data_IF_621135690630
#
_entry.id   IF_621135690630
#
_cell.length_a   1.000
_cell.length_b   1.000
_cell.length_c   1.000
_cell.angle_alpha   90.00
_cell.angle_beta   90.00
_cell.angle_gamma   90.00
#
_symmetry.space_group_name_H-M   'P 1'
#
loop_
_entity.id
_entity.type
_entity.pdbx_description
1 polymer ?
2 polymer ?
3 polymer ?
4 non-polymer ?
5 non-polymer ?
6 water ?
#
loop_
_entity_poly.entity_id
_entity_poly.type
_entity_poly.pdbx_seq_one_letter_code
_entity_poly.pdbx_strand_id
2 'polydeoxyribonucleotide' '(DC)(DG)(DC)(DT)(DA)(DG)(DT)(DC)(DG)(DA)(DC)(DA)(DT)' ?
3 'polydeoxyribonucleotide' '(DT)(DC)(DG)(DA)(DC)(DT)(DA)(DG)(DC)(DG)' ?
#
# COMPACT_ATOMS: atom_id res chain seq x y z
N UNK A 2 -7.29 0.36 0.05
CA UNK A 2 -8.45 1.18 -0.24
C UNK A 2 -9.72 0.45 -0.69
N UNK A 3 -9.64 -0.85 -0.97
CA UNK A 3 -10.82 -1.62 -1.34
C UNK A 3 -11.62 -1.92 -0.11
N UNK A 4 -12.47 -0.97 0.27
CA UNK A 4 -13.23 -1.09 1.49
C UNK A 4 -14.08 -2.36 1.51
N UNK A 5 -13.93 -3.15 2.57
CA UNK A 5 -14.72 -4.35 2.75
C UNK A 5 -14.19 -5.59 2.07
N UNK A 6 -12.96 -5.51 1.55
CA UNK A 6 -12.42 -6.62 0.78
C UNK A 6 -12.14 -7.87 1.62
N UNK A 7 -11.63 -7.70 2.84
CA UNK A 7 -11.19 -8.85 3.61
C UNK A 7 -12.39 -9.69 4.04
N UNK A 8 -13.46 -9.05 4.49
CA UNK A 8 -14.66 -9.78 4.88
C UNK A 8 -15.19 -10.51 3.66
N UNK A 9 -15.16 -9.84 2.53
CA UNK A 9 -15.73 -10.35 1.29
C UNK A 9 -15.00 -11.61 0.79
N UNK A 10 -13.70 -11.70 1.02
CA UNK A 10 -12.94 -12.89 0.60
C UNK A 10 -12.39 -13.70 1.78
N UNK A 11 -13.06 -13.59 2.92
CA UNK A 11 -12.60 -14.20 4.16
C UNK A 11 -12.38 -15.70 4.05
N UNK A 12 -13.11 -16.36 3.17
CA UNK A 12 -12.98 -17.81 2.99
C UNK A 12 -11.56 -18.19 2.58
N UNK A 13 -10.85 -17.29 1.92
CA UNK A 13 -9.53 -17.61 1.40
C UNK A 13 -8.43 -17.32 2.40
N UNK A 14 -8.81 -16.97 3.62
CA UNK A 14 -7.81 -16.60 4.61
C UNK A 14 -7.62 -17.70 5.62
N UNK A 15 -6.44 -17.72 6.24
CA UNK A 15 -6.09 -18.74 7.21
C UNK A 15 -5.36 -18.12 8.39
N UNK A 16 -5.80 -18.42 9.63
CA UNK A 16 -5.00 -18.00 10.77
C UNK A 16 -3.65 -18.67 10.69
N UNK A 17 -2.58 -17.93 10.89
CA UNK A 17 -1.26 -18.55 10.91
C UNK A 17 -0.38 -17.95 11.99
N UNK A 18 0.80 -18.54 12.13
CA UNK A 18 1.89 -17.92 12.85
C UNK A 18 3.11 -17.81 11.93
N UNK A 19 3.84 -16.70 11.99
CA UNK A 19 4.92 -16.45 11.04
C UNK A 19 6.11 -17.43 11.14
N UNK A 20 6.12 -18.33 12.14
CA UNK A 20 7.04 -19.47 12.16
C UNK A 20 7.07 -20.18 10.81
N UNK A 21 5.94 -20.13 10.11
CA UNK A 21 5.77 -20.77 8.82
C UNK A 21 6.90 -20.39 7.85
N UNK A 22 7.33 -19.14 7.93
CA UNK A 22 8.31 -18.62 6.99
C UNK A 22 9.73 -18.61 7.55
N UNK A 23 9.99 -19.49 8.50
CA UNK A 23 11.31 -19.60 9.11
C UNK A 23 12.31 -19.97 8.05
N UNK A 24 13.39 -19.21 7.97
CA UNK A 24 14.42 -19.41 6.96
C UNK A 24 14.06 -18.82 5.60
N UNK A 25 12.97 -18.05 5.54
CA UNK A 25 12.56 -17.47 4.27
C UNK A 25 12.52 -15.95 4.41
N UNK A 26 12.27 -15.28 3.29
CA UNK A 26 12.29 -13.84 3.32
C UNK A 26 10.89 -13.27 3.23
N UNK A 27 10.57 -12.40 4.18
CA UNK A 27 9.28 -11.73 4.23
C UNK A 27 9.51 -10.22 4.09
N UNK A 28 8.65 -9.54 3.33
CA UNK A 28 8.78 -8.09 3.19
C UNK A 28 7.71 -7.40 4.03
N UNK A 29 8.05 -6.24 4.58
CA UNK A 29 7.13 -5.55 5.48
C UNK A 29 6.64 -4.21 4.96
N UNK A 30 5.33 -4.02 4.95
CA UNK A 30 4.72 -2.73 4.64
C UNK A 30 4.87 -1.79 5.83
N UNK A 31 6.09 -1.25 6.02
CA UNK A 31 6.50 -0.63 7.28
C UNK A 31 5.69 0.62 7.70
N UNK A 32 5.08 1.35 6.75
CA UNK A 32 4.30 2.53 7.14
C UNK A 32 3.10 2.15 8.00
N UNK A 33 2.58 0.93 7.81
CA UNK A 33 1.55 0.40 8.69
C UNK A 33 2.00 0.38 10.16
N UNK A 34 3.19 -0.16 10.41
CA UNK A 34 3.75 -0.18 11.75
C UNK A 34 4.04 1.23 12.25
N UNK A 35 4.54 2.09 11.36
CA UNK A 35 4.86 3.46 11.73
C UNK A 35 3.63 4.20 12.20
N UNK A 36 2.54 4.06 11.46
CA UNK A 36 1.30 4.71 11.84
C UNK A 36 0.78 4.18 13.16
N UNK A 37 0.95 2.88 13.39
CA UNK A 37 0.57 2.30 14.67
C UNK A 37 1.47 2.77 15.79
N UNK A 38 2.78 2.80 15.52
CA UNK A 38 3.76 3.26 16.50
C UNK A 38 3.52 4.68 16.95
N UNK A 39 3.21 5.55 16.00
CA UNK A 39 3.07 6.99 16.26
C UNK A 39 1.90 7.37 17.18
N UNK A 40 0.90 6.51 17.26
CA UNK A 40 -0.26 6.81 18.08
C UNK A 40 0.11 6.99 19.56
N UNK A 41 0.96 6.10 20.08
CA UNK A 41 1.46 6.19 21.45
C UNK A 41 2.05 7.57 21.80
N UNK A 42 2.66 8.25 20.84
CA UNK A 42 3.31 9.53 21.11
C UNK A 42 2.76 10.66 20.24
N UNK A 43 1.46 10.65 20.02
CA UNK A 43 0.82 11.59 19.12
C UNK A 43 0.94 13.03 19.61
N UNK A 44 0.83 13.21 20.92
CA UNK A 44 0.82 14.54 21.50
C UNK A 44 2.13 15.27 21.23
N UNK A 45 3.23 14.60 21.54
CA UNK A 45 4.55 15.16 21.26
C UNK A 45 4.76 15.39 19.75
N UNK A 46 4.29 14.48 18.90
CA UNK A 46 4.46 14.65 17.47
C UNK A 46 3.72 15.89 16.97
N UNK A 47 2.52 16.09 17.53
CA UNK A 47 1.70 17.24 17.20
C UNK A 47 2.31 18.55 17.72
N UNK A 48 2.94 18.50 18.89
CA UNK A 48 3.50 19.71 19.51
C UNK A 48 4.89 20.02 18.96
N UNK A 49 5.39 19.18 18.07
CA UNK A 49 6.73 19.34 17.54
C UNK A 49 7.80 18.85 18.49
N UNK A 50 7.40 18.36 19.68
CA UNK A 50 8.35 17.87 20.66
C UNK A 50 9.11 16.64 20.16
N UNK A 51 10.41 16.54 20.52
CA UNK A 51 11.22 15.38 20.10
C UNK A 51 10.69 14.03 20.63
N UNK A 52 10.64 13.03 19.76
CA UNK A 52 10.22 11.67 20.12
C UNK A 52 10.87 10.65 19.21
N UNK A 53 11.24 9.49 19.76
CA UNK A 53 11.57 8.36 18.91
C UNK A 53 10.84 7.09 19.38
N UNK A 54 9.70 7.25 20.04
CA UNK A 54 8.99 6.11 20.64
C UNK A 54 8.56 5.12 19.56
N UNK A 55 8.10 5.65 18.42
CA UNK A 55 7.68 4.83 17.29
C UNK A 55 8.81 3.92 16.79
N UNK A 56 10.06 4.27 17.04
CA UNK A 56 11.18 3.47 16.55
C UNK A 56 11.22 2.16 17.32
N UNK A 57 11.09 2.25 18.64
CA UNK A 57 11.07 1.07 19.48
C UNK A 57 9.90 0.14 19.17
N UNK A 58 8.76 0.71 18.79
CA UNK A 58 7.58 -0.05 18.47
C UNK A 58 7.84 -0.92 17.25
N UNK A 59 8.33 -0.30 16.18
CA UNK A 59 8.66 -1.05 14.97
C UNK A 59 9.70 -2.12 15.27
N UNK A 60 10.70 -1.77 16.09
CA UNK A 60 11.76 -2.72 16.40
C UNK A 60 11.27 -3.95 17.15
N UNK A 61 10.23 -3.82 17.97
CA UNK A 61 9.63 -4.99 18.62
C UNK A 61 9.28 -6.02 17.57
N UNK A 62 8.53 -5.58 16.57
CA UNK A 62 8.10 -6.45 15.48
C UNK A 62 9.28 -7.03 14.72
N UNK A 63 10.23 -6.16 14.37
CA UNK A 63 11.42 -6.60 13.66
C UNK A 63 12.14 -7.68 14.45
N UNK A 64 12.39 -7.40 15.72
CA UNK A 64 13.06 -8.34 16.60
C UNK A 64 12.30 -9.67 16.68
N UNK A 65 10.99 -9.60 16.72
CA UNK A 65 10.20 -10.82 16.83
C UNK A 65 10.41 -11.69 15.59
N UNK A 66 10.32 -11.09 14.41
CA UNK A 66 10.59 -11.80 13.15
C UNK A 66 11.96 -12.46 13.15
N UNK A 67 12.98 -11.72 13.58
CA UNK A 67 14.34 -12.23 13.56
C UNK A 67 14.50 -13.42 14.50
N UNK A 68 13.82 -13.35 15.64
CA UNK A 68 13.90 -14.42 16.63
C UNK A 68 13.41 -15.76 16.05
N UNK A 69 12.47 -15.69 15.12
CA UNK A 69 11.92 -16.89 14.50
C UNK A 69 12.67 -17.23 13.21
N UNK A 70 13.85 -16.64 13.05
CA UNK A 70 14.68 -16.92 11.90
C UNK A 70 14.09 -16.43 10.58
N UNK A 71 13.30 -15.36 10.64
CA UNK A 71 12.77 -14.73 9.44
C UNK A 71 13.72 -13.63 8.99
N UNK A 72 13.99 -13.55 7.69
CA UNK A 72 14.76 -12.43 7.15
C UNK A 72 13.80 -11.38 6.63
N UNK A 73 13.58 -10.33 7.42
CA UNK A 73 12.67 -9.28 6.99
C UNK A 73 13.32 -8.31 6.03
N UNK A 74 12.52 -7.77 5.13
CA UNK A 74 12.95 -6.63 4.33
C UNK A 74 11.93 -5.54 4.59
N UNK A 75 12.37 -4.42 5.17
CA UNK A 75 11.41 -3.36 5.47
C UNK A 75 11.26 -2.47 4.26
N UNK A 76 10.03 -2.30 3.80
CA UNK A 76 9.82 -1.41 2.66
C UNK A 76 9.11 -0.15 3.11
N UNK A 77 9.48 0.97 2.50
CA UNK A 77 8.93 2.28 2.85
C UNK A 77 8.35 2.99 1.64
N UNK A 78 7.27 3.72 1.86
CA UNK A 78 6.68 4.50 0.81
C UNK A 78 7.65 5.60 0.47
N UNK A 79 7.69 5.99 -0.79
CA UNK A 79 8.58 7.05 -1.27
C UNK A 79 7.80 8.24 -1.76
N UNK A 80 8.04 8.66 -3.00
CA UNK A 80 7.43 9.88 -3.54
C UNK A 80 5.93 9.76 -3.76
N UNK A 81 5.28 10.91 -3.81
CA UNK A 81 3.84 10.98 -4.03
C UNK A 81 3.46 10.50 -5.44
N UNK A 82 2.40 9.71 -5.49
CA UNK A 82 1.90 9.17 -6.75
C UNK A 82 0.76 10.01 -7.27
N UNK A 83 0.88 10.53 -8.50
CA UNK A 83 -0.23 11.41 -8.89
C UNK A 83 -1.60 10.68 -8.96
N UNK A 84 -1.61 9.38 -9.24
CA UNK A 84 -2.89 8.67 -9.31
C UNK A 84 -3.65 8.74 -7.98
N UNK A 85 -2.90 8.92 -6.88
CA UNK A 85 -3.47 8.95 -5.55
C UNK A 85 -3.69 10.38 -5.01
N UNK A 86 -3.67 11.40 -5.88
CA UNK A 86 -3.61 12.77 -5.34
C UNK A 86 -4.88 13.16 -4.58
N UNK A 87 -6.04 12.80 -5.10
CA UNK A 87 -7.28 13.13 -4.39
C UNK A 87 -7.32 12.53 -2.99
N UNK A 88 -6.91 11.27 -2.86
CA UNK A 88 -6.87 10.64 -1.56
C UNK A 88 -5.83 11.33 -0.68
N UNK A 89 -4.68 11.67 -1.26
CA UNK A 89 -3.63 12.37 -0.51
C UNK A 89 -4.16 13.70 0.02
N UNK A 90 -5.01 14.36 -0.77
CA UNK A 90 -5.56 15.66 -0.39
C UNK A 90 -6.54 15.52 0.79
N UNK A 91 -7.46 14.57 0.69
CA UNK A 91 -8.45 14.42 1.73
C UNK A 91 -7.80 14.02 3.04
N UNK A 92 -6.80 13.13 3.00
CA UNK A 92 -6.06 12.80 4.22
C UNK A 92 -5.36 14.02 4.83
N UNK A 93 -4.66 14.77 3.97
CA UNK A 93 -4.00 15.98 4.42
C UNK A 93 -5.02 16.91 5.08
N UNK A 94 -6.16 17.10 4.42
CA UNK A 94 -7.20 18.00 4.94
C UNK A 94 -7.72 17.55 6.29
N UNK A 95 -7.77 16.25 6.51
CA UNK A 95 -8.32 15.72 7.76
C UNK A 95 -7.33 15.89 8.88
N UNK A 96 -6.07 15.58 8.61
CA UNK A 96 -4.98 15.84 9.55
C UNK A 96 -4.97 17.29 10.00
N UNK A 97 -5.01 18.21 9.03
CA UNK A 97 -5.00 19.64 9.31
C UNK A 97 -6.16 20.03 10.23
N UNK A 98 -7.35 19.58 9.87
CA UNK A 98 -8.56 19.85 10.64
C UNK A 98 -8.43 19.40 12.09
N UNK A 99 -7.99 18.17 12.27
CA UNK A 99 -7.84 17.62 13.62
C UNK A 99 -6.73 18.31 14.41
N UNK A 100 -5.63 18.67 13.75
CA UNK A 100 -4.52 19.33 14.46
C UNK A 100 -4.94 20.68 15.02
N UNK A 101 -5.63 21.46 14.19
CA UNK A 101 -6.15 22.76 14.59
C UNK A 101 -7.10 22.63 15.77
N UNK A 102 -7.99 21.62 15.69
CA UNK A 102 -9.02 21.44 16.71
C UNK A 102 -8.41 21.09 18.05
N UNK A 103 -7.45 20.17 18.03
CA UNK A 103 -6.72 19.79 19.23
C UNK A 103 -6.14 21.01 19.92
N UNK A 104 -5.43 21.84 19.15
CA UNK A 104 -4.83 23.06 19.69
C UNK A 104 -5.87 23.96 20.37
N UNK A 105 -7.03 24.10 19.75
CA UNK A 105 -8.08 24.93 20.31
C UNK A 105 -8.60 24.32 21.60
N UNK A 106 -8.58 23.00 21.67
CA UNK A 106 -9.01 22.30 22.87
C UNK A 106 -7.96 22.36 23.99
N UNK A 107 -6.73 22.73 23.63
CA UNK A 107 -5.69 22.94 24.64
C UNK A 107 -5.83 24.30 25.33
N UNK A 108 -6.30 25.30 24.59
CA UNK A 108 -6.61 26.59 25.18
C UNK A 108 -7.90 26.50 25.98
N UNK A 109 -8.61 25.38 25.82
CA UNK A 109 -9.82 25.08 26.58
C UNK A 109 -9.54 24.23 27.82
N UNK A 110 -8.46 23.46 27.78
CA UNK A 110 -8.09 22.60 28.89
C UNK A 110 -8.50 21.15 28.68
N UNK A 111 -9.38 20.92 27.71
CA UNK A 111 -9.87 19.58 27.40
C UNK A 111 -8.77 18.72 26.79
N UNK A 112 -7.87 18.22 27.64
CA UNK A 112 -6.73 17.43 27.19
C UNK A 112 -7.16 16.06 26.68
N UNK A 113 -8.26 15.55 27.21
CA UNK A 113 -8.78 14.27 26.77
C UNK A 113 -9.14 14.34 25.29
N UNK A 114 -10.06 15.24 24.96
CA UNK A 114 -10.50 15.43 23.58
C UNK A 114 -9.34 15.85 22.69
N UNK A 115 -8.50 16.75 23.20
CA UNK A 115 -7.36 17.24 22.43
C UNK A 115 -6.43 16.10 22.05
N UNK A 116 -6.34 15.09 22.91
CA UNK A 116 -5.56 13.90 22.62
C UNK A 116 -6.18 13.09 21.48
N UNK A 117 -7.50 13.01 21.48
CA UNK A 117 -8.22 12.27 20.44
C UNK A 117 -8.02 12.92 19.06
N UNK A 118 -7.84 14.24 19.04
CA UNK A 118 -7.66 14.95 17.77
C UNK A 118 -6.24 14.80 17.27
N UNK A 119 -5.28 14.97 18.17
CA UNK A 119 -3.88 14.87 17.82
C UNK A 119 -3.58 13.49 17.22
N UNK A 120 -4.12 12.46 17.84
CA UNK A 120 -3.87 11.10 17.40
C UNK A 120 -4.40 10.88 15.98
N UNK A 121 -5.37 11.69 15.56
CA UNK A 121 -5.88 11.64 14.19
C UNK A 121 -5.21 12.67 13.28
N UNK A 122 -4.24 13.40 13.82
CA UNK A 122 -3.51 14.36 13.01
C UNK A 122 -2.12 13.85 12.64
N UNK A 123 -1.79 12.64 13.10
CA UNK A 123 -0.49 12.03 12.85
C UNK A 123 -0.04 12.08 11.40
N UNK A 124 1.13 12.65 11.15
CA UNK A 124 1.68 12.57 9.81
C UNK A 124 3.03 11.88 9.82
N UNK A 125 3.13 10.77 9.08
CA UNK A 125 4.37 10.02 9.00
C UNK A 125 5.25 10.61 7.91
N UNK A 126 6.46 11.06 8.31
CA UNK A 126 7.44 11.71 7.43
C UNK A 126 8.61 10.82 7.06
N UNK A 127 9.37 11.22 6.05
CA UNK A 127 10.55 10.43 5.70
C UNK A 127 11.55 10.50 6.85
N UNK A 128 11.57 11.63 7.55
CA UNK A 128 12.46 11.77 8.70
C UNK A 128 12.14 10.75 9.78
N UNK A 129 10.86 10.51 10.02
CA UNK A 129 10.47 9.47 10.97
C UNK A 129 10.86 8.10 10.47
N UNK A 130 10.59 7.83 9.20
CA UNK A 130 10.90 6.52 8.66
C UNK A 130 12.42 6.29 8.67
N UNK A 131 13.18 7.33 8.36
CA UNK A 131 14.62 7.18 8.29
C UNK A 131 15.22 6.77 9.65
N UNK A 132 14.64 7.27 10.75
CA UNK A 132 15.06 6.81 12.06
C UNK A 132 14.81 5.29 12.19
N UNK A 133 13.71 4.81 11.64
CA UNK A 133 13.47 3.36 11.74
C UNK A 133 14.52 2.63 10.90
N UNK A 134 14.82 3.15 9.72
CA UNK A 134 15.84 2.57 8.87
C UNK A 134 17.20 2.43 9.55
N UNK A 135 17.65 3.48 10.26
CA UNK A 135 18.94 3.42 10.94
C UNK A 135 18.92 2.35 12.03
N UNK A 136 17.83 2.31 12.80
CA UNK A 136 17.67 1.29 13.84
C UNK A 136 17.75 -0.10 13.23
N UNK A 137 16.97 -0.32 12.19
CA UNK A 137 16.93 -1.60 11.49
C UNK A 137 18.30 -2.03 11.01
N UNK A 138 18.92 -1.19 10.18
CA UNK A 138 20.24 -1.47 9.63
C UNK A 138 21.25 -1.87 10.69
N UNK A 139 21.26 -1.13 11.80
CA UNK A 139 22.19 -1.41 12.90
C UNK A 139 22.00 -2.84 13.41
N UNK A 140 20.87 -3.44 13.12
CA UNK A 140 20.65 -4.84 13.46
C UNK A 140 20.76 -5.75 12.24
N UNK A 141 21.29 -5.21 11.15
CA UNK A 141 21.55 -6.02 9.96
C UNK A 141 20.35 -6.33 9.10
N UNK A 142 19.30 -5.53 9.25
CA UNK A 142 18.03 -5.75 8.55
C UNK A 142 17.94 -4.90 7.26
N UNK A 143 17.67 -5.55 6.12
CA UNK A 143 17.60 -4.86 4.84
C UNK A 143 16.42 -3.90 4.78
N UNK A 144 16.67 -2.66 4.39
CA UNK A 144 15.59 -1.70 4.17
C UNK A 144 15.59 -1.17 2.75
N UNK A 145 14.40 -0.84 2.25
CA UNK A 145 14.25 -0.38 0.90
C UNK A 145 13.13 0.66 0.83
N UNK A 146 13.44 1.84 0.30
CA UNK A 146 12.40 2.82 0.03
C UNK A 146 11.89 2.70 -1.40
N UNK A 147 10.60 2.41 -1.58
CA UNK A 147 9.99 2.39 -2.91
C UNK A 147 10.08 3.76 -3.56
N UNK A 148 10.15 3.81 -4.89
CA UNK A 148 10.22 5.16 -5.49
C UNK A 148 8.87 5.83 -5.35
N UNK A 149 7.81 5.01 -5.30
CA UNK A 149 6.48 5.55 -5.05
C UNK A 149 5.77 4.76 -3.94
N UNK A 150 4.61 4.19 -4.21
CA UNK A 150 3.94 3.44 -3.15
C UNK A 150 4.67 2.15 -2.82
N UNK A 151 4.87 1.92 -1.52
CA UNK A 151 5.36 0.66 -1.04
C UNK A 151 4.54 -0.51 -1.62
N UNK A 152 3.24 -0.29 -1.81
CA UNK A 152 2.34 -1.33 -2.32
C UNK A 152 2.91 -2.02 -3.54
N UNK A 153 3.29 -1.25 -4.57
CA UNK A 153 3.75 -1.87 -5.80
C UNK A 153 5.11 -2.54 -5.65
N UNK A 154 5.96 -1.91 -4.84
CA UNK A 154 7.29 -2.44 -4.59
C UNK A 154 7.20 -3.81 -3.92
N UNK A 155 6.31 -3.90 -2.94
CA UNK A 155 6.08 -5.15 -2.23
C UNK A 155 5.65 -6.22 -3.20
N UNK A 156 4.62 -5.92 -3.97
CA UNK A 156 4.13 -6.79 -5.01
C UNK A 156 5.25 -7.26 -5.92
N UNK A 157 6.15 -6.35 -6.25
CA UNK A 157 7.23 -6.67 -7.18
C UNK A 157 8.19 -7.65 -6.54
N UNK A 158 8.54 -7.42 -5.27
CA UNK A 158 9.43 -8.31 -4.55
C UNK A 158 8.80 -9.72 -4.38
N UNK A 159 7.48 -9.75 -4.27
CA UNK A 159 6.79 -11.04 -4.09
C UNK A 159 6.77 -11.76 -5.43
N UNK A 160 6.37 -11.05 -6.47
CA UNK A 160 6.31 -11.66 -7.79
C UNK A 160 7.69 -12.08 -8.32
N UNK A 161 8.74 -11.32 -8.02
CA UNK A 161 10.09 -11.67 -8.51
C UNK A 161 10.70 -12.88 -7.78
N UNK A 162 10.03 -13.37 -6.75
CA UNK A 162 10.58 -14.45 -5.95
C UNK A 162 11.56 -14.02 -4.88
N UNK A 163 11.77 -12.70 -4.75
CA UNK A 163 12.69 -12.15 -3.76
C UNK A 163 12.22 -12.34 -2.32
N UNK A 164 10.93 -12.16 -2.09
CA UNK A 164 10.34 -12.45 -0.80
C UNK A 164 9.20 -13.46 -0.99
N UNK A 165 8.88 -14.23 0.04
CA UNK A 165 7.87 -15.29 -0.08
C UNK A 165 6.48 -14.84 0.38
N UNK A 166 6.44 -13.73 1.13
CA UNK A 166 5.20 -13.19 1.67
C UNK A 166 5.37 -11.75 2.09
N UNK A 167 4.25 -11.05 2.25
CA UNK A 167 4.22 -9.64 2.56
C UNK A 167 3.39 -9.36 3.80
N UNK A 168 3.98 -8.69 4.78
CA UNK A 168 3.27 -8.30 5.99
C UNK A 168 2.72 -6.89 5.85
N UNK A 169 1.39 -6.75 5.96
CA UNK A 169 0.74 -5.48 5.70
C UNK A 169 -0.66 -5.48 6.30
N UNK A 170 -1.33 -4.32 6.31
CA UNK A 170 -2.73 -4.29 6.73
C UNK A 170 -3.62 -3.97 5.56
N UNK A 171 -3.00 -3.78 4.41
CA UNK A 171 -3.63 -3.28 3.18
C UNK A 171 -4.05 -4.43 2.26
N UNK A 172 -5.32 -4.85 2.31
CA UNK A 172 -5.73 -6.01 1.51
C UNK A 172 -5.70 -5.73 0.00
N UNK A 173 -5.75 -4.47 -0.40
CA UNK A 173 -5.67 -4.14 -1.82
C UNK A 173 -4.33 -4.55 -2.47
N UNK A 174 -3.34 -4.94 -1.66
CA UNK A 174 -2.10 -5.50 -2.22
C UNK A 174 -2.38 -6.71 -3.13
N UNK A 175 -3.50 -7.39 -2.91
CA UNK A 175 -3.89 -8.49 -3.78
C UNK A 175 -4.21 -8.03 -5.20
N UNK A 176 -4.75 -6.81 -5.37
CA UNK A 176 -4.99 -6.25 -6.71
C UNK A 176 -3.68 -5.93 -7.46
N UNK A 177 -2.58 -5.80 -6.75
CA UNK A 177 -1.28 -5.58 -7.40
C UNK A 177 -0.71 -6.93 -7.80
N UNK A 178 -1.35 -8.00 -7.36
CA UNK A 178 -0.95 -9.33 -7.76
C UNK A 178 0.11 -9.95 -6.86
N UNK A 179 0.14 -9.54 -5.60
CA UNK A 179 0.95 -10.25 -4.61
C UNK A 179 0.46 -11.69 -4.55
N UNK A 180 1.36 -12.62 -4.23
CA UNK A 180 1.05 -14.03 -4.09
C UNK A 180 0.53 -14.28 -2.69
N UNK A 181 1.29 -13.86 -1.68
CA UNK A 181 0.92 -14.12 -0.31
C UNK A 181 0.96 -12.87 0.53
N UNK A 182 -0.14 -12.62 1.24
CA UNK A 182 -0.24 -11.49 2.13
C UNK A 182 -0.59 -11.95 3.54
N UNK A 183 0.12 -11.40 4.52
CA UNK A 183 -0.13 -11.67 5.93
C UNK A 183 -0.68 -10.43 6.62
N UNK A 184 -1.93 -10.52 7.06
CA UNK A 184 -2.64 -9.38 7.63
C UNK A 184 -2.82 -9.50 9.12
N UNK A 185 -3.04 -8.37 9.79
CA UNK A 185 -3.40 -8.37 11.20
C UNK A 185 -2.36 -9.08 12.07
N UNK A 186 -1.11 -9.10 11.63
CA UNK A 186 -0.11 -9.82 12.39
C UNK A 186 0.23 -9.07 13.66
N UNK A 187 0.08 -9.74 14.81
CA UNK A 187 0.31 -9.06 16.08
C UNK A 187 1.80 -9.06 16.46
N UNK A 188 2.10 -8.57 17.65
CA UNK A 188 3.49 -8.43 18.07
C UNK A 188 4.13 -9.78 18.34
N UNK A 189 3.32 -10.84 18.43
CA UNK A 189 3.82 -12.16 18.77
C UNK A 189 3.99 -13.07 17.56
N UNK A 190 3.49 -12.62 16.42
CA UNK A 190 3.63 -13.39 15.19
C UNK A 190 2.34 -14.03 14.69
N UNK A 191 1.25 -13.87 15.43
CA UNK A 191 -0.03 -14.45 15.00
C UNK A 191 -0.69 -13.53 14.01
N UNK A 192 -1.22 -14.11 12.95
CA UNK A 192 -1.82 -13.30 11.91
C UNK A 192 -2.69 -14.11 10.98
N UNK A 193 -3.07 -13.45 9.89
CA UNK A 193 -4.08 -13.97 8.98
C UNK A 193 -3.52 -13.91 7.58
N UNK A 194 -3.36 -15.07 6.96
CA UNK A 194 -2.73 -15.11 5.65
C UNK A 194 -3.77 -15.32 4.55
N UNK A 195 -3.59 -14.59 3.47
CA UNK A 195 -4.36 -14.82 2.26
C UNK A 195 -3.42 -15.10 1.10
N UNK A 196 -3.61 -16.25 0.46
CA UNK A 196 -2.85 -16.62 -0.73
C UNK A 196 -3.68 -16.33 -1.97
N UNK A 197 -3.07 -15.73 -2.99
CA UNK A 197 -3.77 -15.49 -4.26
C UNK A 197 -4.37 -16.77 -4.86
N UNK A 198 -3.66 -17.87 -4.70
CA UNK A 198 -4.04 -19.15 -5.31
C UNK A 198 -5.24 -19.80 -4.62
N UNK A 199 -5.60 -19.30 -3.44
CA UNK A 199 -6.74 -19.85 -2.73
C UNK A 199 -7.95 -18.95 -2.87
N UNK A 200 -7.89 -17.95 -3.74
CA UNK A 200 -9.04 -17.05 -3.93
C UNK A 200 -10.23 -17.84 -4.48
N UNK A 201 -9.94 -18.92 -5.19
CA UNK A 201 -11.00 -19.80 -5.65
C UNK A 201 -11.77 -20.51 -4.54
N UNK A 202 -11.20 -20.53 -3.33
CA UNK A 202 -11.90 -21.06 -2.16
C UNK A 202 -13.10 -20.19 -1.82
N UNK A 203 -13.06 -18.96 -2.31
CA UNK A 203 -14.01 -17.94 -1.91
C UNK A 203 -15.25 -18.03 -2.77
N UNK A 204 -16.29 -18.63 -2.21
CA UNK A 204 -17.47 -19.04 -2.99
C UNK A 204 -18.09 -17.88 -3.76
N UNK A 205 -18.28 -16.74 -3.10
CA UNK A 205 -19.04 -15.67 -3.70
C UNK A 205 -18.27 -14.87 -4.76
N UNK A 206 -17.03 -15.24 -5.08
CA UNK A 206 -16.35 -14.62 -6.21
C UNK A 206 -16.78 -15.20 -7.54
N UNK A 207 -17.41 -16.38 -7.52
CA UNK A 207 -17.65 -17.09 -8.76
C UNK A 207 -16.29 -17.30 -9.44
N UNK A 208 -16.18 -16.93 -10.72
CA UNK A 208 -14.94 -17.13 -11.46
C UNK A 208 -14.01 -15.90 -11.49
N UNK A 209 -14.35 -14.89 -10.70
CA UNK A 209 -13.58 -13.65 -10.57
C UNK A 209 -12.53 -13.99 -9.50
N UNK A 210 -11.64 -14.92 -9.82
CA UNK A 210 -10.57 -15.26 -8.90
C UNK A 210 -9.31 -15.18 -9.74
N UNK A 211 -9.48 -14.99 -11.05
CA UNK A 211 -8.32 -14.82 -11.93
C UNK A 211 -7.77 -13.39 -11.79
N UNK A 212 -6.45 -13.24 -11.95
CA UNK A 212 -5.78 -11.97 -11.67
C UNK A 212 -6.48 -10.78 -12.31
N UNK A 213 -6.77 -10.89 -13.60
CA UNK A 213 -7.24 -9.73 -14.36
C UNK A 213 -8.61 -9.31 -13.85
N UNK A 214 -9.50 -10.28 -13.70
CA UNK A 214 -10.86 -10.01 -13.23
C UNK A 214 -10.90 -9.53 -11.80
N UNK A 215 -10.01 -10.07 -10.97
CA UNK A 215 -10.01 -9.68 -9.57
C UNK A 215 -9.60 -8.19 -9.49
N UNK A 216 -8.63 -7.81 -10.30
CA UNK A 216 -8.18 -6.41 -10.36
C UNK A 216 -9.32 -5.50 -10.79
N UNK A 217 -9.99 -5.86 -11.88
CA UNK A 217 -11.15 -5.11 -12.35
C UNK A 217 -12.22 -4.97 -11.27
N UNK A 218 -12.50 -6.06 -10.57
CA UNK A 218 -13.50 -6.00 -9.50
C UNK A 218 -13.10 -4.99 -8.43
N UNK A 219 -11.84 -5.04 -8.02
CA UNK A 219 -11.37 -4.13 -6.97
C UNK A 219 -11.51 -2.69 -7.42
N UNK A 220 -11.03 -2.38 -8.63
CA UNK A 220 -11.13 -1.01 -9.15
C UNK A 220 -12.60 -0.55 -9.20
N UNK A 221 -13.48 -1.38 -9.75
CA UNK A 221 -14.90 -1.04 -9.90
C UNK A 221 -15.58 -0.77 -8.58
N UNK A 222 -15.10 -1.41 -7.53
CA UNK A 222 -15.76 -1.30 -6.24
C UNK A 222 -15.38 0.00 -5.59
N UNK A 223 -14.40 0.68 -6.17
CA UNK A 223 -13.93 1.93 -5.62
C UNK A 223 -12.62 1.70 -4.93
N UNK A 224 -11.57 2.35 -5.44
CA UNK A 224 -10.24 2.21 -4.87
C UNK A 224 -9.63 3.60 -4.67
N UNK A 225 -8.40 3.64 -4.18
CA UNK A 225 -7.74 4.91 -3.89
C UNK A 225 -7.47 5.72 -5.17
N UNK A 226 -7.37 5.03 -6.30
CA UNK A 226 -7.09 5.70 -7.56
C UNK A 226 -8.35 6.18 -8.26
N UNK A 227 -9.50 5.68 -7.81
CA UNK A 227 -10.73 5.96 -8.54
C UNK A 227 -11.97 5.62 -7.74
N UNK A 228 -12.74 6.62 -7.40
CA UNK A 228 -14.04 6.43 -6.77
C UNK A 228 -14.98 5.63 -7.66
N UNK A 229 -15.72 4.71 -7.02
CA UNK A 229 -16.70 3.93 -7.75
C UNK A 229 -17.85 4.80 -8.25
N UNK A 230 -18.50 4.33 -9.30
CA UNK A 230 -19.82 4.82 -9.64
C UNK A 230 -20.73 4.64 -8.43
N UNK A 231 -21.67 5.55 -8.23
CA UNK A 231 -22.55 5.51 -7.06
C UNK A 231 -23.43 4.28 -7.03
N UNK A 232 -23.34 3.53 -5.95
CA UNK A 232 -24.17 2.35 -5.77
C UNK A 232 -23.43 1.07 -6.10
N UNK A 233 -22.16 1.19 -6.48
CA UNK A 233 -21.37 0.00 -6.80
C UNK A 233 -20.33 -0.32 -5.73
N UNK A 234 -20.44 -1.49 -5.11
CA UNK A 234 -19.48 -1.99 -4.15
C UNK A 234 -18.89 -3.30 -4.64
N UNK A 235 -18.33 -4.10 -3.74
CA UNK A 235 -17.69 -5.34 -4.16
C UNK A 235 -18.66 -6.35 -4.74
N UNK A 236 -19.82 -6.49 -4.12
CA UNK A 236 -20.74 -7.55 -4.51
C UNK A 236 -21.30 -7.29 -5.90
N UNK A 237 -21.60 -6.03 -6.19
CA UNK A 237 -22.20 -5.71 -7.47
C UNK A 237 -21.13 -5.64 -8.54
N UNK A 238 -19.93 -5.25 -8.14
CA UNK A 238 -18.81 -5.24 -9.08
C UNK A 238 -18.50 -6.67 -9.46
N UNK A 239 -18.44 -7.53 -8.46
CA UNK A 239 -18.22 -8.94 -8.68
C UNK A 239 -19.29 -9.52 -9.61
N UNK A 240 -20.55 -9.15 -9.35
CA UNK A 240 -21.68 -9.62 -10.15
C UNK A 240 -21.53 -9.22 -11.63
N UNK A 241 -21.15 -7.96 -11.85
CA UNK A 241 -20.96 -7.48 -13.22
C UNK A 241 -19.93 -8.32 -13.95
N UNK A 242 -18.82 -8.60 -13.29
CA UNK A 242 -17.78 -9.38 -13.93
C UNK A 242 -18.18 -10.85 -14.10
N UNK A 243 -18.96 -11.39 -13.16
CA UNK A 243 -19.44 -12.77 -13.32
C UNK A 243 -20.35 -12.88 -14.53
N UNK A 244 -21.33 -11.98 -14.62
CA UNK A 244 -22.34 -12.07 -15.66
C UNK A 244 -21.84 -11.63 -17.02
N UNK A 245 -20.90 -10.69 -17.03
CA UNK A 245 -20.36 -10.18 -18.27
C UNK A 245 -19.68 -11.29 -19.03
N UNK A 246 -19.87 -11.31 -20.34
CA UNK A 246 -19.25 -12.33 -21.16
C UNK A 246 -18.12 -11.72 -21.99
N UNK A 247 -18.36 -10.51 -22.50
CA UNK A 247 -17.39 -9.80 -23.33
C UNK A 247 -16.04 -9.66 -22.63
N UNK A 248 -14.95 -9.88 -23.38
CA UNK A 248 -13.58 -9.69 -22.87
C UNK A 248 -13.17 -8.21 -22.75
N UNK A 249 -13.68 -7.37 -23.64
CA UNK A 249 -13.35 -5.94 -23.60
C UNK A 249 -14.02 -5.26 -22.42
N UNK A 250 -13.24 -5.08 -21.36
CA UNK A 250 -13.76 -4.56 -20.11
C UNK A 250 -14.42 -3.18 -20.29
N UNK A 251 -13.94 -2.40 -21.26
CA UNK A 251 -14.52 -1.08 -21.49
C UNK A 251 -15.97 -1.17 -21.98
N UNK A 252 -16.22 -2.08 -22.90
CA UNK A 252 -17.58 -2.27 -23.41
C UNK A 252 -18.51 -2.82 -22.33
N UNK A 253 -17.94 -3.47 -21.33
CA UNK A 253 -18.74 -4.01 -20.24
C UNK A 253 -19.15 -2.91 -19.28
N UNK A 254 -18.18 -2.06 -18.91
CA UNK A 254 -18.43 -0.94 -18.01
C UNK A 254 -19.47 0.03 -18.56
N UNK A 255 -19.33 0.39 -19.85
CA UNK A 255 -20.30 1.24 -20.53
C UNK A 255 -21.73 0.75 -20.37
N UNK A 256 -21.92 -0.58 -20.39
CA UNK A 256 -23.26 -1.12 -20.23
C UNK A 256 -23.43 -1.81 -18.90
N UNK A 257 -22.80 -1.27 -17.85
CA UNK A 257 -22.84 -1.88 -16.52
C UNK A 257 -24.24 -1.88 -15.88
N UNK A 258 -25.03 -0.85 -16.17
CA UNK A 258 -26.37 -0.78 -15.61
C UNK A 258 -27.23 -1.91 -16.10
N UNK A 259 -26.83 -2.49 -17.23
CA UNK A 259 -27.58 -3.56 -17.85
C UNK A 259 -27.44 -4.84 -17.04
N UNK A 260 -26.20 -5.21 -16.76
CA UNK A 260 -25.93 -6.42 -16.00
C UNK A 260 -26.55 -6.37 -14.60
N UNK A 261 -26.87 -5.18 -14.13
CA UNK A 261 -27.31 -5.03 -12.75
C UNK A 261 -28.76 -4.62 -12.62
N UNK A 262 -29.39 -4.33 -13.76
CA UNK A 262 -30.76 -3.83 -13.79
C UNK A 262 -30.90 -2.58 -12.91
N UNK A 263 -29.97 -1.65 -13.12
CA UNK A 263 -29.98 -0.37 -12.44
C UNK A 263 -29.88 0.73 -13.49
N UNK A 264 -30.37 1.92 -13.17
CA UNK A 264 -30.14 3.06 -14.03
C UNK A 264 -28.83 3.71 -13.64
N UNK A 265 -27.76 3.35 -14.35
CA UNK A 265 -26.44 3.88 -14.06
C UNK A 265 -25.83 4.55 -15.28
N UNK A 266 -25.73 5.88 -15.23
CA UNK A 266 -25.00 6.65 -16.23
C UNK A 266 -23.49 6.56 -16.00
N UNK A 267 -22.76 6.24 -17.06
CA UNK A 267 -21.31 6.13 -16.97
C UNK A 267 -20.65 7.28 -17.71
N UNK A 268 -20.12 8.26 -16.97
CA UNK A 268 -19.53 9.43 -17.63
C UNK A 268 -18.28 9.06 -18.44
N UNK A 269 -17.98 9.84 -19.47
CA UNK A 269 -16.81 9.59 -20.31
C UNK A 269 -15.50 9.56 -19.51
N UNK A 270 -15.34 10.45 -18.55
CA UNK A 270 -14.13 10.46 -17.76
C UNK A 270 -14.02 9.24 -16.84
N UNK A 271 -15.14 8.58 -16.56
CA UNK A 271 -15.03 7.40 -15.70
C UNK A 271 -14.25 6.30 -16.42
N UNK A 272 -14.55 6.07 -17.70
CA UNK A 272 -13.76 5.14 -18.50
C UNK A 272 -12.28 5.48 -18.49
N UNK A 273 -11.97 6.76 -18.62
CA UNK A 273 -10.59 7.20 -18.60
C UNK A 273 -9.98 6.95 -17.25
N UNK A 274 -10.73 7.29 -16.20
CA UNK A 274 -10.28 7.00 -14.86
C UNK A 274 -10.04 5.51 -14.68
N UNK A 275 -10.96 4.68 -15.19
CA UNK A 275 -10.83 3.24 -15.00
C UNK A 275 -9.56 2.70 -15.64
N UNK A 276 -9.32 3.09 -16.90
CA UNK A 276 -8.08 2.79 -17.61
C UNK A 276 -6.85 3.25 -16.83
N UNK A 277 -6.89 4.46 -16.33
CA UNK A 277 -5.78 5.01 -15.56
C UNK A 277 -5.53 4.19 -14.31
N UNK A 278 -6.60 3.87 -13.59
CA UNK A 278 -6.46 3.09 -12.36
C UNK A 278 -5.92 1.69 -12.65
N UNK A 279 -6.43 1.08 -13.72
CA UNK A 279 -5.90 -0.21 -14.16
C UNK A 279 -4.40 -0.11 -14.45
N UNK A 280 -4.02 0.87 -15.27
CA UNK A 280 -2.61 1.09 -15.60
C UNK A 280 -1.77 1.36 -14.35
N UNK A 281 -2.36 1.95 -13.33
CA UNK A 281 -1.61 2.26 -12.11
C UNK A 281 -1.34 1.00 -11.27
N UNK A 282 -2.31 0.08 -11.17
CA UNK A 282 -2.06 -1.18 -10.48
C UNK A 282 -1.05 -2.04 -11.24
N UNK A 283 -1.06 -1.92 -12.57
CA UNK A 283 -0.23 -2.75 -13.45
C UNK A 283 1.20 -2.21 -13.66
N UNK A 284 1.34 -0.90 -13.80
CA UNK A 284 2.57 -0.28 -14.30
C UNK A 284 3.24 0.75 -13.38
N UNK A 285 2.75 0.86 -12.13
CA UNK A 285 3.38 1.75 -11.16
C UNK A 285 4.85 1.38 -11.02
N UNK A 286 5.71 2.40 -11.03
CA UNK A 286 7.16 2.22 -11.03
C UNK A 286 7.66 1.63 -9.75
N UNK A 287 8.62 0.73 -9.85
CA UNK A 287 9.23 0.16 -8.68
C UNK A 287 10.72 0.11 -8.93
N UNK A 288 11.48 -0.23 -7.90
CA UNK A 288 12.93 -0.28 -8.04
C UNK A 288 13.39 -1.72 -7.97
N UNK A 289 13.95 -2.20 -9.07
CA UNK A 289 14.56 -3.52 -9.10
C UNK A 289 15.88 -3.46 -8.36
N UNK A 290 15.95 -4.08 -7.17
CA UNK A 290 17.12 -3.99 -6.30
C UNK A 290 18.34 -4.72 -6.82
N UNK A 291 18.16 -5.67 -7.73
CA UNK A 291 19.30 -6.47 -8.20
C UNK A 291 20.05 -5.73 -9.28
N UNK A 292 19.30 -5.20 -10.23
CA UNK A 292 19.91 -4.50 -11.34
C UNK A 292 20.00 -3.02 -11.00
N UNK A 293 19.47 -2.68 -9.82
CA UNK A 293 19.42 -1.31 -9.34
C UNK A 293 18.87 -0.36 -10.39
N UNK A 294 17.60 -0.52 -10.72
CA UNK A 294 16.93 0.37 -11.66
C UNK A 294 15.41 0.48 -11.46
N UNK A 295 14.84 1.53 -12.06
CA UNK A 295 13.40 1.74 -12.09
C UNK A 295 12.74 1.01 -13.23
N UNK A 296 11.70 0.25 -12.91
CA UNK A 296 10.93 -0.52 -13.89
C UNK A 296 9.42 -0.47 -13.60
N UNK A 297 8.60 -0.66 -14.61
CA UNK A 297 7.20 -0.80 -14.25
C UNK A 297 6.98 -2.14 -13.53
N UNK A 298 5.97 -2.23 -12.68
CA UNK A 298 5.73 -3.43 -11.88
C UNK A 298 5.53 -4.63 -12.80
N UNK A 299 4.86 -4.41 -13.91
CA UNK A 299 4.79 -5.39 -14.99
C UNK A 299 5.29 -4.78 -16.31
N UNK A 300 5.91 -5.60 -17.14
CA UNK A 300 6.32 -5.17 -18.47
C UNK A 300 5.14 -4.62 -19.24
N UNK A 301 5.39 -3.55 -19.99
CA UNK A 301 4.36 -2.91 -20.78
C UNK A 301 3.84 -3.86 -21.83
N UNK A 302 2.52 -3.84 -22.00
CA UNK A 302 1.91 -4.66 -23.03
C UNK A 302 1.92 -3.94 -24.37
N UNK A 303 1.28 -4.56 -25.36
CA UNK A 303 1.15 -4.01 -26.70
C UNK A 303 -0.15 -3.24 -26.81
N UNK A 304 -0.57 -2.65 -25.70
CA UNK A 304 -1.80 -1.86 -25.68
C UNK A 304 -1.59 -0.60 -24.85
N UNK A 305 -0.40 -0.47 -24.28
CA UNK A 305 -0.13 0.69 -23.47
C UNK A 305 1.08 1.44 -24.02
N UNK A 306 0.95 2.76 -24.14
CA UNK A 306 2.05 3.64 -24.49
C UNK A 306 2.61 4.22 -23.21
N UNK A 307 3.83 3.84 -22.85
CA UNK A 307 4.43 4.23 -21.57
C UNK A 307 4.59 5.74 -21.45
N UNK A 308 4.62 6.46 -22.57
CA UNK A 308 4.76 7.90 -22.52
C UNK A 308 3.57 8.55 -21.82
N UNK A 309 2.42 7.89 -21.85
CA UNK A 309 1.19 8.48 -21.34
C UNK A 309 0.93 8.17 -19.85
N UNK A 310 1.88 7.48 -19.20
CA UNK A 310 1.67 6.94 -17.86
C UNK A 310 2.39 7.71 -16.75
N UNK A 311 2.40 9.03 -16.87
CA UNK A 311 3.01 9.89 -15.86
C UNK A 311 2.37 9.66 -14.51
N UNK A 312 1.03 9.51 -14.52
CA UNK A 312 0.26 9.39 -13.28
C UNK A 312 0.67 8.17 -12.45
N UNK A 313 1.44 7.28 -13.05
CA UNK A 313 1.86 6.04 -12.40
C UNK A 313 3.30 6.12 -11.92
N UNK A 314 3.87 7.32 -11.94
CA UNK A 314 5.22 7.52 -11.46
C UNK A 314 6.15 7.92 -12.60
N UNK A 315 6.79 9.08 -12.49
CA UNK A 315 7.70 9.50 -13.52
C UNK A 315 9.03 8.82 -13.32
N UNK A 316 9.71 8.48 -14.40
CA UNK A 316 11.07 7.96 -14.30
C UNK A 316 12.06 9.03 -13.84
N UNK A 317 13.08 8.62 -13.12
CA UNK A 317 14.21 9.49 -12.79
C UNK A 317 15.46 8.68 -13.06
N UNK A 318 16.59 9.36 -13.22
CA UNK A 318 17.86 8.69 -13.47
C UNK A 318 18.08 7.57 -12.45
N UNK A 319 18.65 6.46 -12.88
CA UNK A 319 18.81 5.32 -11.98
C UNK A 319 19.69 5.66 -10.77
N UNK A 320 20.65 6.57 -10.93
CA UNK A 320 21.53 6.90 -9.81
C UNK A 320 20.73 7.58 -8.72
N UNK A 321 19.75 8.37 -9.12
CA UNK A 321 18.83 9.00 -8.18
C UNK A 321 17.87 7.99 -7.52
N UNK A 322 17.29 7.10 -8.32
CA UNK A 322 16.45 6.04 -7.76
C UNK A 322 17.21 5.24 -6.70
N UNK A 323 18.50 5.05 -6.91
CA UNK A 323 19.31 4.33 -5.95
C UNK A 323 19.38 5.06 -4.62
N UNK A 324 19.68 6.35 -4.65
CA UNK A 324 19.85 7.10 -3.41
C UNK A 324 18.53 7.19 -2.64
N UNK A 325 17.43 7.25 -3.37
CA UNK A 325 16.14 7.22 -2.73
C UNK A 325 15.92 5.85 -2.07
N UNK A 326 16.13 4.77 -2.81
CA UNK A 326 15.90 3.40 -2.32
C UNK A 326 16.72 3.07 -1.07
N UNK A 327 17.96 3.53 -1.04
CA UNK A 327 18.82 3.34 0.12
C UNK A 327 18.42 4.24 1.30
N UNK A 328 17.43 5.10 1.09
CA UNK A 328 17.03 6.08 2.10
C UNK A 328 17.93 7.30 2.21
N UNK A 329 18.92 7.39 1.33
CA UNK A 329 19.87 8.51 1.39
C UNK A 329 19.29 9.85 0.99
N UNK A 330 18.44 9.82 -0.02
CA UNK A 330 17.90 11.05 -0.56
C UNK A 330 16.57 11.31 0.10
N UNK A 331 16.46 12.46 0.76
CA UNK A 331 15.17 12.82 1.32
C UNK A 331 14.22 12.93 0.16
N UNK A 332 12.97 12.55 0.39
CA UNK A 332 11.99 12.57 -0.66
C UNK A 332 11.76 13.98 -1.21
N UNK A 333 11.82 14.94 -0.29
CA UNK A 333 11.30 16.26 -0.59
C UNK A 333 12.38 17.29 -0.84
N UNK A 334 13.32 17.45 0.09
CA UNK A 334 14.46 18.33 -0.19
C UNK A 334 15.22 17.75 -1.36
N UNK A 335 15.08 16.43 -1.54
CA UNK A 335 15.79 15.70 -2.59
C UNK A 335 17.29 15.83 -2.33
N UNK A 336 17.62 16.27 -1.12
CA UNK A 336 19.01 16.44 -0.74
C UNK A 336 19.45 15.21 0.03
N UNK A 337 20.77 15.01 0.08
CA UNK A 337 21.34 13.89 0.81
C UNK A 337 21.18 14.10 2.31
N UNK A 338 20.47 13.20 2.96
CA UNK A 338 20.32 13.23 4.41
C UNK A 338 21.20 12.16 5.04
N UNK A 339 21.82 11.35 4.19
CA UNK A 339 22.65 10.23 4.64
C UNK A 339 23.55 9.81 3.49
N UNK A 340 24.53 8.94 3.78
CA UNK A 340 25.45 8.48 2.75
C UNK A 340 25.79 6.99 2.90
N UNK A 341 24.84 6.20 3.37
CA UNK A 341 25.01 4.75 3.49
C UNK A 341 25.39 4.12 2.15
N UNK A 342 26.40 3.26 2.17
CA UNK A 342 26.84 2.55 0.97
C UNK A 342 26.80 1.04 1.20
N UNK A 343 25.84 0.34 0.58
CA UNK A 343 25.61 -1.09 0.79
C UNK A 343 26.78 -1.95 0.33
N UNK A 344 27.56 -1.44 -0.61
CA UNK A 344 28.71 -2.18 -1.12
C UNK A 344 29.80 -2.27 -0.05
N UNK A 345 30.37 -1.12 0.30
CA UNK A 345 31.38 -1.04 1.35
C UNK A 345 30.84 -1.46 2.70
X LIG D 1 -2.70 0.84 -0.78
X LIG E 1 10.95 10.51 -6.82
X LIG F 1 -18.02 1.67 -3.86
X LIG G 1 0.35 1.63 0.95
X LIG H 1 2.49 9.77 2.72
#
# INVERSE_FOLDING_TARGET
MGIQGLLQFIKEASEPIHVRKYKGQVVAVDTYCWLHKGAIACAEKLAKGEPTDRYVGFCMKFVNMLLSHGIKPILVFDGCTLPSKKEVERSRRERRQANLLKGKQLLREGKVSEARECFTRSINITHAMAHKVIKAARSQGVDCLVAPYEADAQLAYLNKAGIVQAIITEDSALLAFGCKKVILKMDQFGNGLEIDQARLGMCRQLGDVFTEEKFRYMCILSGCDYLSSLRGIGLAKACKVLRLANNPDIVKVIKKIGHYLKMNITVPEDYINGFIRANNTFLYQLVFDPIKRKLIPLNAYEDDVDPETLSYAGQYVDDSIALQIALGNKDINTFEQIDDYNPDTAMPAHSR
MN MN
MN MN
NA NA
MN MN
MN MN
#
